data_IF_980234330382
#
_entry.id   IF_980234330382
#
_cell.length_a   1.000
_cell.length_b   1.000
_cell.length_c   1.000
_cell.angle_alpha   90.00
_cell.angle_beta   90.00
_cell.angle_gamma   90.00
#
_symmetry.space_group_name_H-M   'P 1'
#
loop_
_entity.id
_entity.type
_entity.pdbx_description
1 polymer ?
#
# COMPACT_ATOMS: atom_id res chain seq x y z
N UNK A 1 11.43 -21.25 -26.83
CA UNK A 1 10.27 -20.70 -26.21
C UNK A 1 9.75 -21.75 -25.07
N UNK A 2 9.60 -21.16 -23.88
CA UNK A 2 8.74 -21.97 -22.21
C UNK A 2 7.55 -22.67 -22.64
N UNK A 3 7.62 -23.50 -23.49
CA UNK A 3 6.78 -24.72 -23.61
C UNK A 3 5.28 -24.36 -22.70
N UNK A 4 5.03 -24.08 -21.71
CA UNK A 4 3.82 -23.88 -20.94
C UNK A 4 3.57 -22.23 -20.97
N UNK A 5 4.35 -21.48 -21.46
CA UNK A 5 3.41 -20.24 -22.12
C UNK A 5 3.28 -19.92 -23.28
N UNK A 6 3.16 -20.95 -24.00
CA UNK A 6 2.72 -20.89 -25.60
C UNK A 6 1.18 -21.55 -25.16
N UNK A 7 1.18 -22.73 -24.70
CA UNK A 7 -0.28 -23.08 -24.60
C UNK A 7 -1.39 -21.52 -23.53
N UNK A 8 -0.61 -20.51 -22.89
CA UNK A 8 -1.28 -19.76 -22.17
C UNK A 8 -1.78 -18.50 -23.34
N UNK A 9 -1.33 -18.63 -24.53
CA UNK A 9 -1.15 -17.32 -25.00
C UNK A 9 -2.19 -18.59 -26.87
N UNK A 10 -2.64 -19.37 -26.37
CA UNK A 10 -3.28 -19.75 -27.60
C UNK A 10 -4.31 -19.79 -28.60
N UNK A 11 -4.48 -18.91 -28.02
CA UNK A 11 -5.59 -17.61 -28.75
C UNK A 11 -5.31 -16.13 -29.59
N UNK A 12 -3.99 -16.20 -29.66
CA UNK A 12 -3.42 -15.43 -30.02
C UNK A 12 -2.70 -15.52 -31.33
N UNK A 13 -2.15 -14.68 -32.56
CA UNK A 13 -1.56 -14.69 -33.45
C UNK A 13 -0.26 -15.09 -33.46
N UNK A 14 0.58 -15.97 -34.42
CA UNK A 14 2.04 -16.30 -34.03
C UNK A 14 2.64 -15.73 -33.78
N UNK A 15 3.19 -13.86 -34.34
CA UNK A 15 3.81 -13.24 -34.16
C UNK A 15 3.01 -12.20 -32.59
N UNK A 16 1.95 -12.24 -32.52
CA UNK A 16 1.82 -12.06 -30.71
C UNK A 16 1.95 -12.68 -29.77
N UNK A 17 2.28 -13.97 -30.02
CA UNK A 17 2.82 -15.11 -29.30
C UNK A 17 4.04 -15.49 -28.91
N UNK A 18 4.58 -14.54 -30.34
CA UNK A 18 6.40 -14.64 -29.63
C UNK A 18 6.56 -13.41 -28.41
N UNK A 19 5.64 -11.78 -29.40
CA UNK A 19 6.06 -10.38 -28.35
C UNK A 19 5.80 -11.40 -27.21
N UNK A 20 4.28 -11.68 -27.02
CA UNK A 20 3.69 -11.99 -25.36
C UNK A 20 4.53 -13.29 -24.48
N UNK A 21 5.33 -13.80 -25.59
CA UNK A 21 6.31 -14.94 -24.41
C UNK A 21 7.74 -14.20 -23.72
N UNK A 22 7.66 -13.35 -24.94
CA UNK A 22 9.03 -12.42 -24.86
C UNK A 22 9.10 -11.70 -23.77
N UNK A 23 7.89 -11.17 -23.12
CA UNK A 23 7.18 -9.82 -22.09
C UNK A 23 7.43 -11.24 -20.89
N UNK A 24 6.89 -12.27 -20.54
CA UNK A 24 6.44 -12.94 -19.84
C UNK A 24 8.09 -13.45 -19.38
N UNK A 25 8.76 -13.86 -20.31
CA UNK A 25 9.84 -14.18 -19.90
C UNK A 25 10.65 -13.19 -19.25
N UNK A 26 10.77 -11.83 -19.53
CA UNK A 26 11.56 -10.68 -19.08
C UNK A 26 11.02 -10.48 -17.62
N UNK A 27 9.27 -10.39 -17.34
CA UNK A 27 8.83 -10.48 -16.69
C UNK A 27 9.14 -11.29 -15.57
N UNK A 28 9.36 -12.11 -15.90
CA UNK A 28 9.73 -13.59 -14.98
C UNK A 28 10.67 -13.66 -14.40
N UNK A 29 12.40 -12.85 -15.06
CA UNK A 29 13.46 -12.67 -14.83
C UNK A 29 13.18 -11.19 -13.68
N UNK A 30 12.59 -10.40 -14.17
CA UNK A 30 12.24 -9.01 -13.46
C UNK A 30 11.51 -8.99 -12.36
N UNK A 31 11.23 -9.91 -11.75
CA UNK A 31 10.07 -10.56 -10.80
C UNK A 31 11.03 -11.43 -9.69
N UNK A 32 11.89 -12.10 -10.38
CA UNK A 32 12.73 -13.02 -9.31
C UNK A 32 13.66 -12.21 -8.90
N UNK A 33 14.29 -10.77 -9.51
CA UNK A 33 15.22 -10.34 -8.74
C UNK A 33 14.65 -9.12 -7.75
N UNK A 34 13.25 -8.61 -8.23
CA UNK A 34 12.41 -7.72 -7.80
C UNK A 34 11.54 -8.26 -6.25
N UNK A 35 11.56 -9.71 -6.20
CA UNK A 35 11.09 -10.57 -5.51
C UNK A 35 12.02 -10.29 -3.61
N UNK A 36 13.51 -10.18 -3.98
CA UNK A 36 14.57 -10.46 -3.72
C UNK A 36 14.44 -9.03 -2.67
N UNK A 37 14.64 -8.08 -3.57
CA UNK A 37 14.28 -6.30 -2.96
C UNK A 37 13.16 -6.24 -2.22
N UNK A 38 12.25 -6.58 -2.83
CA UNK A 38 10.99 -6.58 -2.03
C UNK A 38 10.72 -7.60 -1.27
N UNK A 39 11.62 -8.49 -0.55
CA UNK A 39 11.46 -9.17 1.08
C UNK A 39 12.34 -8.07 2.03
N UNK A 40 13.14 -7.67 1.47
CA UNK A 40 13.68 -6.61 2.23
C UNK A 40 13.43 -5.45 3.01
N UNK A 41 12.78 -4.85 1.65
CA UNK A 41 11.81 -4.05 1.59
C UNK A 41 10.87 -3.62 2.55
N UNK A 42 9.85 -5.06 2.93
CA UNK A 42 8.85 -5.25 3.34
C UNK A 42 9.22 -5.46 5.11
N UNK A 43 10.45 -5.69 5.61
CA UNK A 43 10.82 -5.71 6.62
C UNK A 43 11.40 -4.50 7.19
N UNK A 44 12.08 -4.13 6.29
CA UNK A 44 12.88 -2.33 6.57
C UNK A 44 11.66 -1.58 6.88
N UNK A 45 10.12 -1.67 5.85
CA UNK A 45 9.09 -0.77 6.04
C UNK A 45 8.34 -1.35 7.24
N UNK A 46 7.95 -2.13 7.65
CA UNK A 46 7.45 -2.90 8.79
C UNK A 46 8.42 -1.99 9.77
N UNK A 47 9.27 -2.88 10.27
CA UNK A 47 9.83 -1.61 11.17
C UNK A 47 10.21 -0.11 11.35
N UNK A 48 10.85 -0.11 9.86
CA UNK A 48 9.87 1.90 10.12
C UNK A 48 8.99 2.41 10.45
N UNK A 49 8.13 1.53 9.71
CA UNK A 49 6.36 1.69 10.02
C UNK A 49 6.04 1.94 11.98
N UNK A 50 6.78 0.61 12.59
CA UNK A 50 6.75 0.24 14.27
C UNK A 50 7.27 1.87 14.41
N UNK A 51 7.94 2.15 14.44
CA UNK A 51 9.32 3.35 14.68
C UNK A 51 8.12 4.73 14.48
N UNK A 52 7.57 4.68 13.26
CA UNK A 52 6.94 5.74 13.23
C UNK A 52 5.63 6.32 13.80
N UNK A 53 4.66 5.10 13.95
CA UNK A 53 3.77 4.71 15.07
C UNK A 53 3.78 5.18 16.54
N UNK A 54 4.79 4.62 17.29
CA UNK A 54 5.30 4.68 18.15
C UNK A 54 5.93 6.61 18.83
N UNK A 55 6.42 7.24 17.52
CA UNK A 55 6.69 8.39 17.77
C UNK A 55 5.36 8.81 17.54
N UNK A 56 4.14 8.75 16.69
CA UNK A 56 3.51 9.51 16.50
C UNK A 56 2.40 9.70 17.75
N UNK A 57 2.09 8.47 18.71
CA UNK A 57 1.23 7.93 19.57
C UNK A 57 2.20 8.68 20.85
N UNK A 58 3.22 9.64 20.85
CA UNK A 58 3.23 9.77 21.52
C UNK A 58 2.66 11.40 22.12
N UNK A 59 2.36 11.88 23.59
CA UNK A 59 1.45 13.16 23.96
C UNK A 59 1.64 14.15 22.83
N UNK A 60 3.20 14.70 23.03
CA UNK A 60 3.02 15.64 22.13
C UNK A 60 2.72 16.02 20.38
N UNK A 61 3.17 14.67 20.19
CA UNK A 61 2.27 14.12 19.07
C UNK A 61 0.52 14.34 18.56
N UNK A 62 0.01 13.54 19.07
CA UNK A 62 -0.99 13.64 19.46
C UNK A 62 -2.00 15.00 19.90
N UNK A 63 -0.84 16.07 20.66
CA UNK A 63 -1.38 17.11 20.07
C UNK A 63 -1.87 17.74 19.14
N UNK A 64 -1.04 17.09 18.03
CA UNK A 64 -1.56 17.84 16.77
C UNK A 64 -2.64 17.22 16.00
N UNK A 65 -3.45 17.63 15.81
CA UNK A 65 -4.87 17.20 15.01
C UNK A 65 -5.45 16.25 14.08
N UNK A 66 -3.63 16.89 13.39
CA UNK A 66 -3.82 16.01 11.94
C UNK A 66 -2.92 14.74 12.06
N UNK A 67 -2.31 14.10 13.41
CA UNK A 67 -1.32 13.13 13.30
C UNK A 67 -2.60 11.54 14.06
N UNK A 68 -3.90 12.31 14.36
CA UNK A 68 -5.18 11.39 14.05
C UNK A 68 -4.85 10.10 12.83
N UNK A 69 -5.29 11.00 11.82
CA UNK A 69 -5.30 10.65 10.56
C UNK A 69 -3.75 9.54 10.10
N UNK A 70 -2.50 10.10 10.43
CA UNK A 70 -1.05 9.93 10.18
C UNK A 70 -0.79 8.56 10.70
N UNK A 71 -1.77 8.48 12.15
CA UNK A 71 -1.76 7.12 12.80
C UNK A 71 -2.26 6.24 12.33
N UNK A 72 -3.31 6.68 11.99
CA UNK A 72 -4.50 5.45 11.13
C UNK A 72 -3.80 4.94 10.26
N UNK A 73 -3.07 6.12 9.21
CA UNK A 73 -2.12 5.73 7.75
C UNK A 73 -1.08 4.30 8.31
N UNK A 74 -0.16 5.06 9.79
CA UNK A 74 0.93 4.28 9.72
C UNK A 74 0.77 2.60 9.83
N UNK A 75 -0.65 2.80 11.11
CA UNK A 75 -1.37 1.80 11.89
C UNK A 75 -1.70 0.78 10.10
N UNK A 76 -2.30 1.00 9.21
CA UNK A 76 -3.23 0.61 8.14
C UNK A 76 -1.65 0.19 6.98
N UNK A 77 -0.38 0.83 7.17
CA UNK A 77 0.67 0.30 6.23
C UNK A 77 1.15 -1.24 6.95
N UNK A 78 1.24 -0.84 8.43
CA UNK A 78 2.30 -1.72 9.34
C UNK A 78 1.13 -2.98 8.91
N UNK A 79 0.03 -3.05 9.20
CA UNK A 79 -0.84 -4.20 9.01
C UNK A 79 -0.77 -4.84 7.41
N UNK A 80 -0.78 -3.63 6.57
CA UNK A 80 -0.46 -4.16 5.20
C UNK A 80 0.72 -4.98 4.85
N UNK A 81 1.49 -4.39 5.89
CA UNK A 81 3.28 -5.27 5.61
C UNK A 81 3.67 -6.40 6.09
N UNK A 82 2.81 -6.80 7.05
CA UNK A 82 2.74 -7.73 7.71
C UNK A 82 1.96 -8.67 7.28
N UNK A 83 0.83 -8.38 7.03
CA UNK A 83 0.04 -9.58 6.03
C UNK A 83 1.01 -9.69 4.45
N UNK A 84 1.15 -9.25 4.00
CA UNK A 84 2.12 -8.86 2.62
C UNK A 84 3.30 -10.21 3.00
N UNK A 85 3.94 -9.88 4.54
CA UNK A 85 5.36 -11.01 4.53
C UNK A 85 4.42 -12.60 4.94
N UNK A 86 3.42 -12.36 5.30
CA UNK A 86 2.71 -13.68 6.09
C UNK A 86 2.28 -14.36 4.28
N UNK A 87 1.87 -14.13 3.14
CA UNK A 87 1.71 -13.87 2.03
C UNK A 87 2.69 -14.76 1.23
N UNK A 88 4.10 -13.59 1.89
CA UNK A 88 5.12 -14.25 0.61
C UNK A 88 6.42 -15.02 1.39
N UNK A 89 6.14 -15.06 2.45
CA UNK A 89 7.24 -15.63 3.20
C UNK A 89 6.93 -17.14 2.71
N UNK A 90 5.78 -18.00 2.69
CA UNK A 90 5.58 -19.22 2.19
C UNK A 90 6.38 -19.75 0.43
N UNK A 91 6.05 -18.89 -0.39
CA UNK A 91 6.26 -18.44 -1.44
C UNK A 91 7.55 -18.21 -1.98
N UNK A 92 8.25 -17.32 -1.31
CA UNK A 92 10.11 -16.76 -1.24
C UNK A 92 10.80 -18.32 -0.89
N UNK A 93 9.99 -18.64 0.29
CA UNK A 93 10.84 -20.20 0.49
C UNK A 93 11.04 -21.12 -0.28
N UNK A 94 9.28 -21.49 -0.94
CA UNK A 94 9.31 -22.44 -1.93
C UNK A 94 10.10 -21.99 -2.99
N UNK A 95 10.46 -20.96 -3.72
CA UNK A 95 10.73 -20.26 -4.79
C UNK A 95 12.40 -20.12 -4.65
N UNK A 96 13.00 -20.00 -3.82
CA UNK A 96 14.01 -19.07 -3.68
C UNK A 96 15.27 -20.06 -2.85
N UNK A 97 14.86 -20.44 -1.71
CA UNK A 97 15.38 -21.23 -0.73
C UNK A 97 15.35 -22.77 -0.78
N UNK A 98 14.33 -23.46 -1.03
CA UNK A 98 14.02 -24.90 -1.37
C UNK A 98 14.67 -25.32 -2.23
N UNK A 99 16.23 -25.93 -1.71
CA UNK A 99 16.87 -26.49 -2.58
C UNK A 99 15.58 -28.57 -3.47
N UNK A 100 14.67 -28.32 -2.91
CA UNK A 100 14.12 -29.56 -3.35
C UNK A 100 13.52 -29.77 -4.47
N UNK A 101 12.80 -30.18 -5.62
CA UNK A 101 12.82 -30.66 -6.66
C UNK A 101 11.22 -29.52 -6.64
N UNK A 102 10.62 -28.75 -7.31
CA UNK A 102 9.39 -27.94 -7.42
C UNK A 102 8.11 -29.01 -6.68
N UNK A 103 8.37 -30.26 -7.24
CA UNK A 103 7.30 -31.38 -7.15
C UNK A 103 7.42 -32.12 -6.28
N UNK A 104 8.25 -32.04 -5.40
CA UNK A 104 8.64 -32.87 -3.79
C UNK A 104 7.98 -31.61 -2.38
N UNK A 105 7.57 -30.81 -2.79
CA UNK A 105 6.94 -30.16 -1.31
C UNK A 105 5.72 -30.33 -0.94
N UNK A 106 5.64 -30.60 0.01
CA UNK A 106 4.88 -30.57 1.24
C UNK A 106 3.53 -29.91 1.27
N UNK A 107 2.15 -29.74 0.53
CA UNK A 107 1.22 -29.08 0.38
C UNK A 107 1.10 -28.08 1.47
N UNK A 108 0.39 -27.31 1.51
CA UNK A 108 0.22 -26.02 1.88
C UNK A 108 -1.17 -26.14 3.68
N UNK A 109 -0.21 -26.47 4.50
CA UNK A 109 -1.14 -26.46 5.54
C UNK A 109 -2.71 -25.73 5.92
N UNK A 110 -3.75 -26.30 6.33
CA UNK A 110 -4.77 -25.59 6.65
C UNK A 110 -4.86 -24.44 7.10
N UNK A 111 -4.08 -24.12 8.11
CA UNK A 111 -3.46 -22.93 9.05
C UNK A 111 -2.91 -21.70 7.89
N UNK A 112 -2.10 -22.55 6.88
CA UNK A 112 -1.14 -21.36 5.68
C UNK A 112 -2.13 -21.19 5.10
N UNK A 113 -2.92 -22.05 4.49
CA UNK A 113 -4.30 -21.24 3.30
C UNK A 113 -5.07 -20.48 4.48
N UNK A 114 -5.71 -20.64 5.75
CA UNK A 114 -6.51 -19.71 6.12
C UNK A 114 -5.65 -18.48 6.49
N UNK A 115 -4.54 -18.65 6.78
CA UNK A 115 -3.40 -17.66 6.99
C UNK A 115 -3.63 -16.50 5.69
N UNK A 116 -3.24 -16.85 4.28
CA UNK A 116 -3.29 -16.95 3.16
C UNK A 116 -4.35 -15.82 2.95
N UNK A 117 -5.93 -16.66 2.82
CA UNK A 117 -6.83 -16.20 2.48
C UNK A 117 -7.18 -14.54 3.37
N UNK A 118 -6.97 -14.86 4.80
CA UNK A 118 -7.08 -13.77 5.88
C UNK A 118 -6.41 -12.13 5.25
N UNK A 119 -5.10 -12.40 5.05
CA UNK A 119 -3.82 -11.85 4.70
C UNK A 119 -4.29 -11.09 3.31
N UNK A 120 -4.69 -11.98 2.31
CA UNK A 120 -4.70 -11.60 1.30
C UNK A 120 -6.22 -10.19 1.17
N UNK A 121 -6.95 -10.59 2.00
CA UNK A 121 -8.09 -9.78 1.95
C UNK A 121 -7.80 -8.64 2.75
N UNK A 122 -7.07 -8.77 3.85
CA UNK A 122 -6.68 -7.69 4.89
C UNK A 122 -5.51 -6.50 3.92
N UNK A 123 -4.74 -7.35 3.22
CA UNK A 123 -3.85 -6.44 2.29
C UNK A 123 -4.76 -5.54 1.66
N UNK A 124 -6.00 -5.61 0.85
CA UNK A 124 -6.44 -5.16 0.01
C UNK A 124 -7.21 -4.23 1.04
N UNK A 125 -7.87 -4.28 1.89
CA UNK A 125 -8.59 -3.32 3.05
C UNK A 125 -7.51 -2.57 3.47
N UNK A 126 -6.20 -2.89 3.69
CA UNK A 126 -5.25 -1.74 4.76
C UNK A 126 -5.02 -0.72 3.45
N UNK A 127 -4.36 -1.08 2.70
CA UNK A 127 -4.36 -0.19 1.26
C UNK A 127 -5.68 0.70 1.08
N UNK A 128 -6.57 0.37 0.88
CA UNK A 128 -7.36 1.24 0.86
C UNK A 128 -7.56 2.25 2.01
N UNK A 129 -7.80 1.86 3.13
CA UNK A 129 -8.27 2.70 4.21
C UNK A 129 -6.53 3.79 4.00
N UNK A 130 -5.68 3.21 3.96
CA UNK A 130 -4.42 4.20 4.14
C UNK A 130 -4.58 5.06 2.88
N UNK A 131 -4.98 4.66 1.77
CA UNK A 131 -5.11 5.66 0.75
C UNK A 131 -6.06 6.54 0.71
N UNK A 132 -7.24 6.37 1.12
CA UNK A 132 -8.83 6.96 1.64
C UNK A 132 -8.62 7.95 3.02
N UNK A 133 -7.70 7.65 4.13
CA UNK A 133 -7.43 8.25 5.00
C UNK A 133 -5.88 9.91 4.60
N UNK A 134 -5.45 9.30 3.42
CA UNK A 134 -4.64 10.42 2.97
C UNK A 134 -5.17 11.32 2.30
N UNK A 135 -6.04 11.05 1.13
CA UNK A 135 -7.40 11.83 0.32
C UNK A 135 -7.91 12.71 1.21
N UNK A 136 -8.76 12.10 2.79
CA UNK A 136 -9.00 12.70 3.62
C UNK A 136 -8.35 14.17 4.39
N UNK A 137 -7.12 13.42 5.00
CA UNK A 137 -6.00 14.59 5.02
C UNK A 137 -6.01 15.95 4.31
N UNK A 138 -5.47 15.53 2.98
CA UNK A 138 -5.22 16.25 1.71
C UNK A 138 -6.75 17.37 1.47
N UNK A 139 -7.68 16.83 1.47
CA UNK A 139 -8.75 17.55 1.73
C UNK A 139 -9.13 18.28 2.48
N UNK A 140 -8.95 18.01 4.07
CA UNK A 140 -8.87 18.80 5.44
C UNK A 140 -8.15 20.10 5.42
N UNK A 141 -7.28 19.53 5.26
CA UNK A 141 -5.64 20.43 5.02
C UNK A 141 -5.96 21.69 4.01
N UNK A 142 -6.10 21.21 2.39
CA UNK A 142 -6.67 22.23 1.88
C UNK A 142 -8.18 23.28 2.27
N UNK A 143 -9.31 22.71 2.70
CA UNK A 143 -9.82 23.39 3.17
C UNK A 143 -10.00 24.15 4.21
N UNK A 144 -8.87 23.98 4.64
CA UNK A 144 -8.08 24.72 6.26
C UNK A 144 -7.69 25.79 5.83
N UNK A 145 -6.72 25.63 4.67
CA UNK A 145 -6.00 26.58 4.77
C UNK A 145 -6.70 27.52 3.72
N UNK A 146 -7.94 27.38 2.84
CA UNK A 146 -8.69 28.00 2.01
C UNK A 146 -9.90 28.73 2.86
N UNK A 147 -9.98 28.66 4.34
CA UNK A 147 -11.33 28.51 4.71
C UNK A 147 -10.51 29.01 6.40
N UNK A 148 -9.60 29.63 6.61
CA UNK A 148 -8.97 29.85 7.79
C UNK A 148 -9.83 30.25 9.19
N UNK A 149 -10.45 31.81 8.23
CA UNK A 149 -11.81 32.07 9.05
C UNK A 149 -12.77 31.32 9.68
N UNK A 150 -12.92 30.48 8.92
CA UNK A 150 -14.34 29.07 9.09
C UNK A 150 -13.88 28.42 10.32
N UNK A 151 -14.66 28.70 11.69
CA UNK A 151 -14.47 28.06 12.91
C UNK A 151 -14.50 26.46 12.41
N UNK A 152 -15.98 26.16 11.56
CA UNK A 152 -16.47 25.14 11.63
C UNK A 152 -15.73 24.24 10.59
N UNK A 153 -14.53 24.14 9.74
CA UNK A 153 -14.03 23.97 9.25
C UNK A 153 -12.76 23.33 9.73
N UNK A 154 -12.32 24.33 10.68
CA UNK A 154 -11.10 24.38 11.47
C UNK A 154 -11.08 23.08 12.47
N UNK A 155 -12.79 23.06 12.99
CA UNK A 155 -13.61 22.13 13.67
C UNK A 155 -13.16 20.22 13.06
N UNK A 156 -13.01 20.46 11.80
CA UNK A 156 -12.77 18.95 11.69
C UNK A 156 -11.49 18.68 11.63
N UNK A 157 -10.59 19.47 11.68
CA UNK A 157 -8.98 19.02 12.60
C UNK A 157 -9.08 18.23 13.67
N UNK A 158 -9.99 19.09 14.80
CA UNK A 158 -10.39 18.51 15.98
C UNK A 158 -9.82 17.33 16.31
N UNK A 159 -8.77 16.60 16.94
CA UNK A 159 -8.69 14.85 17.12
C UNK A 159 -10.40 14.29 17.72
N UNK A 160 -11.20 14.48 18.40
CA UNK A 160 -12.38 14.09 18.14
C UNK A 160 -13.10 14.07 17.08
N UNK A 161 -13.17 14.74 16.06
CA UNK A 161 -13.47 15.16 14.77
C UNK A 161 -12.91 14.34 13.68
N UNK A 162 -11.99 14.18 14.29
CA UNK A 162 -10.66 13.24 12.96
C UNK A 162 -10.84 11.99 13.22
N UNK A 163 -11.20 11.48 14.51
CA UNK A 163 -11.19 10.07 15.14
C UNK A 163 -12.67 9.51 14.52
N UNK A 164 -13.76 10.36 14.39
CA UNK A 164 -15.00 10.04 13.68
C UNK A 164 -14.63 10.01 12.32
N UNK A 165 -14.21 10.57 11.47
CA UNK A 165 -14.23 10.50 10.27
C UNK A 165 -12.96 8.92 10.25
N UNK A 166 -12.36 8.97 10.98
CA UNK A 166 -11.33 8.05 10.35
C UNK A 166 -11.91 6.67 10.92
N UNK A 167 -12.95 6.53 11.50
CA UNK A 167 -13.71 5.22 11.93
C UNK A 167 -15.10 5.20 10.78
N UNK A 168 -15.31 6.29 10.75
CA UNK A 168 -16.27 6.58 9.26
C UNK A 168 -15.55 5.93 8.12
N UNK A 169 -14.26 6.01 7.35
CA UNK A 169 -14.06 6.04 6.09
C UNK A 169 -13.23 4.30 6.37
N UNK A 170 -12.95 3.94 7.61
CA UNK A 170 -12.58 2.46 8.20
C UNK A 170 -14.06 1.58 7.65
N UNK A 171 -14.82 2.07 8.39
CA UNK A 171 -16.25 1.47 8.32
C UNK A 171 -17.04 1.30 6.68
N UNK A 172 -16.64 2.01 6.21
CA UNK A 172 -17.22 2.35 4.67
C UNK A 172 -16.68 1.34 3.64
N UNK A 173 -14.89 1.28 4.21
CA UNK A 173 -14.30 0.50 3.20
C UNK A 173 -14.64 -1.50 3.70
N UNK A 174 -14.59 -1.41 4.60
CA UNK A 174 -14.64 -2.74 5.28
C UNK A 174 -15.71 -3.56 4.59
N UNK A 175 -16.76 -3.33 3.89
CA UNK A 175 -17.23 -4.11 2.90
C UNK A 175 -16.72 -4.46 2.10
N UNK A 176 -16.29 -3.70 1.30
CA UNK A 176 -15.85 -3.99 0.22
C UNK A 176 -14.19 -5.06 -0.40
N UNK A 177 -14.14 -5.03 1.39
CA UNK A 177 -12.93 -5.73 2.06
C UNK A 177 -13.41 -7.00 1.83
N UNK A 178 -14.88 -7.35 2.97
CA UNK A 178 -15.08 -8.71 3.36
C UNK A 178 -15.66 -9.57 1.95
N UNK A 179 -15.94 -8.56 0.79
CA UNK A 179 -16.33 -9.01 -0.12
C UNK A 179 -15.13 -10.20 -1.04
N UNK A 180 -13.77 -9.38 -1.12
CA UNK A 180 -12.44 -9.73 -1.35
C UNK A 180 -12.74 -11.52 -0.56
N UNK A 181 -12.45 -11.51 0.33
CA UNK A 181 -12.10 -12.90 1.10
C UNK A 181 -13.46 -14.08 0.71
N UNK A 182 -14.40 -13.62 0.39
CA UNK A 182 -15.64 -14.43 -0.26
C UNK A 182 -15.21 -14.62 -1.63
N UNK A 183 -14.29 -14.00 -3.00
CA UNK A 183 -13.63 -14.57 -3.48
C UNK A 183 -13.45 -15.52 -3.72
N UNK A 184 -11.87 -16.05 -2.70
CA UNK A 184 -11.08 -17.04 -2.96
C UNK A 184 -12.20 -18.16 -2.38
N UNK A 185 -12.36 -19.27 -2.99
CA UNK A 185 -12.41 -20.77 -2.21
C UNK A 185 -11.55 -21.13 -2.24
N UNK A 186 -11.12 -22.41 -1.05
CA UNK A 186 -10.34 -23.24 -1.29
C UNK A 186 -11.15 -24.86 -1.00
N UNK A 187 -11.09 -25.60 -2.18
CA UNK A 187 -11.47 -26.92 -1.53
C UNK A 187 -10.30 -27.83 -1.47
N UNK A 188 -10.56 -28.73 -0.17
CA UNK A 188 -9.57 -30.07 -0.02
C UNK A 188 -9.73 -30.98 -1.33
N UNK A 189 -8.83 -31.19 -1.69
CA UNK A 189 -8.30 -32.37 -2.51
C UNK A 189 -7.84 -33.25 -1.22
N UNK A 190 -8.69 -34.48 -1.04
CA UNK A 190 -8.14 -35.17 -0.96
C UNK A 190 -7.06 -35.90 -1.97
N UNK A 191 -6.12 -36.48 -1.18
CA UNK A 191 -5.31 -37.43 -2.70
C UNK A 191 -4.41 -36.28 -2.94
N UNK A 192 -3.47 -35.91 -2.88
CA UNK A 192 -1.89 -35.19 -2.84
C UNK A 192 -1.21 -36.55 -3.05
N UNK A 193 -0.28 -36.79 -3.89
CA UNK A 193 0.37 -38.05 -3.55
C UNK A 193 1.54 -37.11 -4.09
N UNK A 194 2.82 -37.30 -3.39
CA UNK A 194 4.40 -36.68 -4.34
C UNK A 194 4.46 -37.22 -5.32
N UNK A 195 5.42 -37.14 -6.36
CA UNK A 195 5.67 -37.47 -7.45
C UNK A 195 6.67 -38.80 -7.24
N UNK A 196 6.86 -39.34 -8.21
CA UNK A 196 7.77 -40.85 -7.65
C UNK A 196 9.18 -40.86 -7.91
N UNK A 197 9.90 -39.74 -8.15
CA UNK A 197 11.13 -39.04 -7.86
C UNK A 197 11.31 -38.74 -6.39
N UNK A 198 10.09 -38.46 -5.86
CA UNK A 198 10.60 -37.99 -4.52
C UNK A 198 11.23 -38.89 -3.59
N UNK A 199 12.48 -39.00 -3.02
CA UNK A 199 13.32 -39.94 -2.50
C UNK A 199 12.65 -39.79 -0.89
N UNK A 200 11.89 -38.75 -0.43
CA UNK A 200 11.84 -38.46 1.01
C UNK A 200 10.15 -38.70 1.59
N UNK A 201 10.03 -39.24 0.52
CA UNK A 201 8.16 -39.67 0.70
C UNK A 201 7.60 -41.01 0.34
N UNK A 202 7.13 -41.54 1.48
CA UNK A 202 6.64 -42.79 1.09
C UNK A 202 6.28 -43.16 0.00
N UNK A 203 5.81 -44.25 -0.75
CA UNK A 203 4.71 -44.16 -1.82
C UNK A 203 3.46 -44.23 -1.93
N UNK A 204 2.74 -44.06 -0.52
CA UNK A 204 1.23 -44.13 -0.09
C UNK A 204 0.93 -42.81 1.21
N UNK A 205 1.90 -42.36 1.12
CA UNK A 205 1.99 -40.74 2.08
C UNK A 205 0.28 -40.16 1.26
N UNK A 206 -0.59 -40.13 1.39
CA UNK A 206 -1.40 -39.42 1.09
C UNK A 206 -1.52 -37.84 2.14
N UNK A 207 -1.83 -36.50 1.42
CA UNK A 207 -1.86 -35.50 2.28
C UNK A 207 -3.27 -34.54 1.61
N UNK A 208 -3.51 -33.80 2.47
CA UNK A 208 -4.94 -32.61 1.58
C UNK A 208 -3.75 -31.59 1.20
N UNK A 209 -4.41 -31.48 0.12
CA UNK A 209 -4.23 -30.30 -0.62
C UNK A 209 -5.33 -29.84 -1.07
N UNK A 210 -4.88 -28.03 -0.93
CA UNK A 210 -5.65 -26.86 -1.20
C UNK A 210 -6.10 -26.51 -2.14
N UNK A 211 -6.82 -26.77 -3.08
CA UNK A 211 -6.95 -25.59 -4.41
C UNK A 211 -7.40 -24.67 -4.54
N UNK A 212 -6.93 -23.66 -5.46
CA UNK A 212 -8.04 -22.64 -5.23
C UNK A 212 -8.96 -21.78 -6.01
N UNK A 213 -10.03 -21.29 -6.15
CA UNK A 213 -10.98 -21.51 -6.76
C UNK A 213 -11.88 -20.10 -6.72
N UNK A 214 -12.36 -19.45 -7.86
CA UNK A 214 -13.71 -18.29 -7.86
C UNK A 214 -14.65 -19.63 -6.72
N UNK A 215 -15.31 -18.36 -5.91
CA UNK A 215 -16.79 -19.14 -5.28
C UNK A 215 -17.68 -18.60 -6.05
N UNK A 216 -18.83 -20.07 -6.18
CA UNK A 216 -19.83 -19.77 -6.67
C UNK A 216 -20.49 -18.48 -7.49
N UNK A 217 -20.49 -17.52 -6.52
CA UNK A 217 -20.65 -16.16 -6.38
C UNK A 217 -20.07 -15.15 -7.59
N UNK A 218 -18.89 -15.52 -7.37
CA UNK A 218 -17.68 -14.93 -8.51
C UNK A 218 -17.19 -16.02 -9.28
N UNK A 219 -17.34 -16.95 -9.47
CA UNK A 219 -17.52 -17.99 -11.03
C UNK A 219 -18.15 -16.85 -11.63
N UNK A 220 -19.53 -16.89 -11.71
CA UNK A 220 -19.83 -15.54 -12.82
C UNK A 220 -18.91 -14.68 -13.06
N UNK A 221 -18.43 -14.77 -14.57
CA UNK A 221 -17.65 -13.77 -15.32
C UNK A 221 -18.28 -12.10 -15.14
N UNK A 222 -19.67 -11.97 -14.85
CA UNK A 222 -20.29 -11.03 -15.18
C UNK A 222 -19.64 -10.38 -13.62
N UNK A 223 -20.40 -11.10 -12.16
CA UNK A 223 -19.86 -10.59 -10.66
C UNK A 223 -18.59 -9.99 -10.54
N UNK A 224 -17.91 -10.96 -11.22
CA UNK A 224 -16.32 -10.57 -11.21
C UNK A 224 -15.38 -9.11 -11.84
N UNK A 225 -16.31 -9.51 -13.24
CA UNK A 225 -16.06 -7.53 -13.42
C UNK A 225 -16.75 -6.57 -12.71
N UNK A 226 -18.32 -7.25 -12.15
CA UNK A 226 -18.51 -5.68 -11.49
C UNK A 226 -17.71 -5.41 -10.30
N UNK A 227 -17.52 -6.74 -9.74
CA UNK A 227 -16.06 -6.12 -8.26
C UNK A 227 -15.21 -5.54 -8.69
N UNK A 228 -14.22 -6.34 -10.16
CA UNK A 228 -13.32 -5.34 -10.44
C UNK A 228 -13.39 -3.89 -10.88
N UNK A 229 -14.69 -3.45 -11.48
CA UNK A 229 -15.41 -2.37 -11.82
C UNK A 229 -15.31 -1.65 -10.56
N UNK A 230 -15.89 -1.51 -9.46
CA UNK A 230 -16.03 -1.27 -8.29
C UNK A 230 -14.33 -1.11 -7.76
N UNK A 231 -13.40 -1.88 -7.68
CA UNK A 231 -12.41 -1.91 -6.98
C UNK A 231 -11.64 -0.61 -7.47
N UNK A 232 -11.88 -1.06 -8.81
CA UNK A 232 -10.76 -0.27 -9.83
C UNK A 232 -11.02 0.97 -9.70
N UNK A 233 -12.14 1.51 -10.10
CA UNK A 233 -12.65 3.06 -9.97
C UNK A 233 -13.01 3.72 -9.03
N UNK A 234 -13.67 3.29 -8.29
CA UNK A 234 -13.99 4.25 -6.98
C UNK A 234 -13.02 3.93 -6.02
N UNK A 235 -12.31 2.85 -6.17
CA UNK A 235 -11.42 2.41 -4.70
C UNK A 235 -9.61 2.97 -5.24
N UNK A 236 -9.98 2.75 -6.22
CA UNK A 236 -8.06 2.56 -6.65
C UNK A 236 -8.14 4.24 -7.91
N UNK A 237 -8.92 4.24 -8.83
CA UNK A 237 -8.45 5.72 -9.66
C UNK A 237 -8.93 6.92 -8.79
N UNK A 238 -10.00 6.71 -8.44
CA UNK A 238 -10.89 7.96 -7.45
C UNK A 238 -9.37 8.76 -6.80
N UNK A 239 -8.79 8.06 -5.95
CA UNK A 239 -7.69 8.81 -5.07
C UNK A 239 -6.99 9.40 -6.17
N UNK A 240 -6.47 9.13 -7.37
CA UNK A 240 -5.23 9.34 -8.24
C UNK A 240 -5.35 10.75 -8.81
N UNK A 241 -6.97 10.79 -8.53
CA UNK A 241 -7.61 12.17 -9.13
C UNK A 241 -7.55 13.52 -8.42
N UNK A 242 -8.34 13.02 -6.96
CA UNK A 242 -8.17 13.79 -5.72
C UNK A 242 -7.58 14.13 -5.32
N UNK A 243 -6.24 13.40 -5.09
CA UNK A 243 -5.32 14.20 -4.90
C UNK A 243 -4.17 14.79 -5.19
N UNK A 244 -3.82 14.59 -6.76
CA UNK A 244 -3.09 15.91 -7.22
C UNK A 244 -4.26 16.92 -7.17
N UNK A 245 -5.51 17.17 -7.57
CA UNK A 245 -6.36 18.58 -7.47
C UNK A 245 -5.88 19.10 -5.85
N UNK A 246 -6.24 18.26 -5.02
CA UNK A 246 -6.17 18.95 -3.61
C UNK A 246 -4.64 19.75 -3.53
N UNK A 247 -3.49 18.47 -4.00
CA UNK A 247 -2.23 19.10 -3.87
C UNK A 247 -2.31 20.34 -4.70
N UNK A 248 -2.76 20.48 -5.68
CA UNK A 248 -2.55 21.28 -6.73
C UNK A 248 -2.95 22.78 -5.92
N UNK A 249 -4.29 22.44 -5.75
CA UNK A 249 -4.88 23.33 -4.81
C UNK A 249 -4.10 24.04 -3.41
N UNK A 250 -3.63 23.14 -2.77
CA UNK A 250 -2.74 23.04 -1.30
C UNK A 250 -1.39 24.36 -2.15
N UNK A 251 -1.11 23.89 -2.60
CA UNK A 251 0.44 24.67 -3.40
C UNK A 251 0.28 25.93 -3.66
N UNK A 252 -1.48 25.92 -4.91
CA UNK A 252 -2.07 27.60 -5.05
C UNK A 252 -2.07 28.61 -3.32
N UNK A 253 -2.95 27.77 -2.71
CA UNK A 253 -3.51 28.47 -1.36
C UNK A 253 -2.07 29.35 -0.45
N UNK A 254 -1.17 27.81 -0.19
CA UNK A 254 0.60 28.02 -0.28
C UNK A 254 1.11 29.33 -0.56
N UNK A 255 1.25 29.24 -1.48
CA UNK A 255 1.91 30.14 -2.78
C UNK A 255 1.08 31.66 -2.51
N UNK A 256 0.06 31.71 -2.51
CA UNK A 256 -1.20 33.04 -2.12
C UNK A 256 -0.69 33.53 -0.68
N UNK A 257 -0.38 32.67 0.30
CA UNK A 257 -0.14 33.24 1.62
C UNK A 257 1.60 33.58 2.09
N UNK A 258 2.14 32.92 1.16
CA UNK A 258 3.79 33.23 1.14
C UNK A 258 3.75 34.60 0.43
N UNK A 259 2.91 34.81 -0.56
CA UNK A 259 3.14 36.39 -1.04
C UNK A 259 2.70 37.97 -0.20
N UNK A 260 1.69 37.20 0.49
CA UNK A 260 0.79 37.92 1.22
C UNK A 260 1.66 38.41 2.66
N UNK A 261 2.32 37.04 3.06
CA UNK A 261 3.23 37.21 4.15
C UNK A 261 4.74 38.18 3.75
N UNK A 262 4.85 38.02 2.50
CA UNK A 262 6.24 38.88 2.02
C UNK A 262 5.73 40.50 2.19
N UNK A 263 4.46 41.04 1.91
CA UNK A 263 3.69 42.07 2.07
C UNK A 263 3.92 42.51 3.43
N UNK A 264 3.78 41.61 4.62
CA UNK A 264 3.19 41.36 5.83
C UNK A 264 4.77 41.18 6.52
N UNK A 265 5.63 41.73 6.98
CA UNK A 265 7.28 41.79 7.75
C UNK A 265 6.70 40.52 8.54
N UNK A 266 6.05 39.32 8.21
CA UNK A 266 5.71 38.16 9.61
C UNK A 266 6.29 37.65 9.12
N UNK A 267 7.43 36.90 9.72
CA UNK A 267 8.61 35.73 10.10
C UNK A 267 8.02 34.52 9.60
N UNK A 268 7.44 34.65 8.71
CA UNK A 268 7.01 32.94 8.19
C UNK A 268 8.50 32.71 7.18
N UNK A 269 9.52 31.99 7.46
CA UNK A 269 10.59 31.52 7.03
C UNK A 269 10.26 31.14 5.66
N UNK A 270 10.52 32.31 4.54
CA UNK A 270 10.30 31.95 3.12
C UNK A 270 10.86 30.59 3.09
N UNK A 271 12.31 30.22 3.26
CA UNK A 271 12.52 28.75 2.68
C UNK A 271 11.61 27.62 3.20
N UNK A 272 10.96 27.92 4.58
CA UNK A 272 10.03 26.69 5.16
C UNK A 272 8.97 26.37 4.54
N UNK A 273 7.98 27.37 3.78
CA UNK A 273 7.07 27.36 2.95
C UNK A 273 7.67 26.26 1.60
N UNK A 274 8.58 27.15 1.09
CA UNK A 274 8.98 26.34 0.12
C UNK A 274 9.79 24.89 0.14
N UNK A 275 10.29 24.83 1.16
CA UNK A 275 10.77 23.24 1.35
C UNK A 275 9.22 22.86 1.58
N UNK A 276 8.05 23.08 2.03
CA UNK A 276 6.83 22.16 2.61
C UNK A 276 6.17 21.81 1.27
N UNK A 277 6.17 22.79 -0.15
CA UNK A 277 5.40 22.93 -1.35
C UNK A 277 6.31 21.71 -2.14
N UNK A 278 7.54 22.08 -2.36
CA UNK A 278 8.55 20.52 -2.83
C UNK A 278 8.22 19.23 -2.10
N UNK A 279 8.16 18.78 -0.42
CA UNK A 279 7.69 17.92 -0.63
C UNK A 279 6.68 17.53 -0.55
N UNK A 280 5.58 18.36 -0.57
CA UNK A 280 4.13 17.58 -0.79
C UNK A 280 3.41 17.33 -1.97
N UNK A 281 4.59 18.28 -3.23
CA UNK A 281 4.61 17.86 -4.71
C UNK A 281 5.43 16.51 -4.84
N UNK A 282 6.27 16.70 -4.24
CA UNK A 282 6.83 14.88 -4.28
C UNK A 282 5.96 13.85 -4.12
N UNK A 283 5.74 13.82 -2.47
CA UNK A 283 5.05 12.66 -2.18
C UNK A 283 3.32 12.79 -3.15
N UNK A 284 2.95 13.48 -3.63
CA UNK A 284 2.04 13.35 -4.18
C UNK A 284 2.25 12.97 -6.00
N UNK A 285 3.38 13.37 -6.65
CA UNK A 285 4.15 12.09 -7.53
C UNK A 285 4.42 11.03 -7.91
N UNK A 286 4.94 10.82 -6.52
CA UNK A 286 5.47 9.39 -5.89
C UNK A 286 4.10 8.76 -5.74
N UNK A 287 2.99 8.87 -5.33
CA UNK A 287 2.19 8.44 -4.77
C UNK A 287 1.05 8.12 -5.90
N UNK A 288 1.00 9.16 -6.80
CA UNK A 288 0.45 8.73 -9.20
C UNK A 288 1.54 7.98 -9.61
N UNK A 289 2.50 7.48 -9.34
CA UNK A 289 3.35 6.78 -10.29
C UNK A 289 3.02 5.14 -9.22
N UNK A 290 2.83 5.41 -8.36
CA UNK A 290 2.60 3.56 -7.47
C UNK A 290 1.07 3.11 -7.66
N UNK A 291 0.04 4.19 -7.72
CA UNK A 291 -1.45 4.14 -7.29
C UNK A 291 -2.18 4.03 -8.65
N UNK A 292 -1.79 5.04 -9.56
CA UNK A 292 -2.14 5.06 -11.41
C UNK A 292 -2.14 4.19 -12.00
N UNK A 293 -0.77 3.26 -11.83
CA UNK A 293 -0.93 2.28 -12.61
C UNK A 293 -1.50 1.11 -12.38
N UNK A 294 -1.75 1.16 -10.77
CA UNK A 294 -2.44 -0.31 -10.22
C UNK A 294 -3.46 -0.53 -10.71
N UNK A 295 -4.26 1.22 -10.85
CA UNK A 295 -5.78 1.54 -10.80
C UNK A 295 -6.05 0.96 -12.16
N UNK A 296 -5.13 1.43 -13.01
CA UNK A 296 -5.00 1.03 -14.43
C UNK A 296 -4.96 -0.42 -15.11
N UNK A 297 -4.46 -1.08 -14.25
CA UNK A 297 -4.10 -2.63 -14.43
C UNK A 297 -5.76 -3.08 -13.78
N UNK A 298 -6.74 -2.58 -12.70
CA UNK A 298 -7.69 -3.85 -12.81
C UNK A 298 -8.92 -3.26 -13.91
N UNK A 299 -8.67 -1.86 -14.37
CA UNK A 299 -9.69 -1.67 -15.59
C UNK A 299 -9.20 -2.99 -16.79
N UNK A 300 -7.91 -2.66 -17.08
CA UNK A 300 -7.44 -3.68 -18.10
C UNK A 300 -7.83 -4.51 -17.62
N UNK A 301 -7.64 -5.44 -16.85
CA UNK A 301 -8.25 -6.87 -15.58
C UNK A 301 -9.75 -7.04 -16.03
N UNK A 302 -10.10 -6.03 -16.30
CA UNK A 302 -12.04 -6.87 -16.70
C UNK A 302 -11.90 -6.95 -18.26
N UNK A 303 -11.56 -6.65 -18.87
CA UNK A 303 -11.53 -6.98 -20.64
C UNK A 303 -10.82 -8.07 -21.03
N UNK A 304 -9.61 -8.86 -20.06
CA UNK A 304 -9.18 -9.83 -20.58
C UNK A 304 -9.34 -10.78 -19.59
N UNK A 305 -10.28 -10.89 -18.82
CA UNK A 305 -10.82 -11.81 -17.52
C UNK A 305 -10.49 -12.93 -18.24
N UNK A 306 -11.06 -13.86 -19.30
CA UNK A 306 -10.90 -14.80 -20.14
C UNK A 306 -9.89 -15.14 -20.97
N UNK A 307 -8.58 -14.68 -20.78
CA UNK A 307 -7.15 -14.59 -21.31
C UNK A 307 -6.23 -14.93 -20.12
N UNK A 308 -5.88 -16.57 -19.92
CA UNK A 308 -5.21 -16.59 -18.67
C UNK A 308 -3.72 -15.96 -19.15
N UNK A 309 -2.92 -16.06 -19.89
CA UNK A 309 -1.68 -15.40 -20.01
C UNK A 309 -1.67 -14.22 -20.23
N UNK A 310 -2.57 -13.49 -20.49
CA UNK A 310 -3.04 -11.68 -20.19
C UNK A 310 -2.66 -11.06 -18.71
N UNK A 311 -3.76 -12.32 -18.54
CA UNK A 311 -3.86 -12.22 -16.40
C UNK A 311 -2.90 -12.30 -15.79
N UNK A 312 -1.64 -13.67 -16.14
CA UNK A 312 -0.66 -13.93 -15.51
C UNK A 312 0.38 -12.15 -15.55
N UNK A 313 0.20 -12.19 -16.89
CA UNK A 313 1.28 -10.42 -17.03
C UNK A 313 0.68 -9.76 -16.52
N UNK A 314 -0.51 -9.15 -16.60
CA UNK A 314 -1.44 -8.38 -15.60
C UNK A 314 -1.05 -8.25 -14.06
N UNK A 315 -0.88 -9.88 -13.71
CA UNK A 315 -0.78 -9.81 -12.07
C UNK A 315 1.18 -9.76 -11.72
N UNK A 316 2.17 -10.14 -12.98
CA UNK A 316 2.91 -10.24 -12.75
C UNK A 316 3.82 -8.39 -12.66
N UNK A 317 3.04 -7.82 -13.45
CA UNK A 317 2.51 -6.24 -13.39
C UNK A 317 2.51 -5.67 -12.18
N UNK A 318 1.39 -6.11 -11.57
CA UNK A 318 0.79 -5.78 -10.60
C UNK A 318 1.75 -5.97 -8.91
N UNK A 319 2.38 -7.03 -9.19
CA UNK A 319 3.12 -7.39 -7.81
C UNK A 319 4.37 -6.44 -7.97
N UNK A 320 5.09 -6.36 -9.45
CA UNK A 320 6.55 -5.44 -9.52
C UNK A 320 5.67 -3.75 -8.50
N UNK A 321 4.18 -2.99 -8.98
CA UNK A 321 3.23 -1.74 -8.38
C UNK A 321 3.58 -2.10 -6.90
N UNK A 322 3.21 -2.77 -6.64
CA UNK A 322 3.34 -3.00 -5.11
C UNK A 322 4.33 -3.19 -4.63
N UNK A 323 5.36 -3.43 -5.09
CA UNK A 323 7.17 -3.31 -4.84
C UNK A 323 7.12 -1.90 -4.22
N UNK A 324 6.70 -0.83 -5.82
CA UNK A 324 6.88 0.30 -5.62
C UNK A 324 6.03 1.12 -4.60
N UNK A 325 4.91 1.11 -4.82
CA UNK A 325 4.33 1.71 -3.27
C UNK A 325 4.39 0.98 -1.59
N UNK A 326 5.07 0.01 -1.75
CA UNK A 326 5.75 -0.24 -0.79
C UNK A 326 7.56 0.85 -0.42
N UNK A 327 8.06 0.68 -1.52
CA UNK A 327 9.17 2.13 -1.19
C UNK A 327 8.63 3.08 -0.78
N UNK A 328 7.75 3.82 -1.62
CA UNK A 328 6.88 4.73 -1.93
C UNK A 328 6.23 5.18 -0.35
N UNK A 329 5.81 4.28 0.67
CA UNK A 329 5.46 3.99 2.33
C UNK A 329 6.96 4.08 2.89
N UNK A 330 8.15 3.69 2.66
CA UNK A 330 9.16 3.94 3.22
C UNK A 330 10.08 5.51 3.08
N UNK A 331 9.55 6.00 2.06
CA UNK A 331 10.22 7.16 1.12
C UNK A 331 9.10 8.27 2.29
N UNK A 332 7.93 7.91 2.33
CA UNK A 332 6.94 9.12 2.92
C UNK A 332 7.24 9.08 4.45
N UNK A 333 7.48 7.86 5.35
CA UNK A 333 7.70 8.07 6.81
C UNK A 333 9.17 8.44 6.92
N UNK A 334 10.10 8.57 5.85
CA UNK A 334 11.35 9.46 6.26
C UNK A 334 11.26 10.82 5.78
N UNK A 335 10.42 11.13 4.90
CA UNK A 335 9.94 12.93 4.11
C UNK A 335 9.35 13.13 5.72
N UNK A 336 8.54 12.25 6.35
CA UNK A 336 7.85 13.03 7.95
C UNK A 336 8.97 13.59 9.04
N UNK A 337 10.13 12.35 8.93
CA UNK A 337 11.11 13.05 9.84
C UNK A 337 12.06 14.60 9.51
N UNK A 338 11.97 14.43 7.98
CA UNK A 338 12.46 14.97 7.49
C UNK A 338 11.90 16.99 7.66
N UNK A 339 10.20 16.70 7.66
CA UNK A 339 9.61 17.79 7.67
C UNK A 339 9.39 18.34 8.75
N UNK A 340 8.90 17.48 9.35
CA UNK A 340 8.65 18.44 11.16
C UNK A 340 9.48 18.10 12.34
N UNK A 341 10.04 19.76 12.61
CA UNK A 341 10.69 19.85 13.75
C UNK A 341 10.13 19.03 15.57
N UNK A 342 8.92 19.16 15.17
CA UNK A 342 7.92 18.90 16.21
C UNK A 342 8.47 16.99 16.34
N UNK A 343 8.50 16.46 14.91
CA UNK A 343 8.52 14.83 14.90
C UNK A 343 10.19 14.35 15.17
N UNK A 344 10.74 15.62 14.87
CA UNK A 344 12.47 15.71 14.94
C UNK A 344 12.82 15.37 16.46
N UNK A 345 12.45 16.22 17.37
CA UNK A 345 12.08 16.64 18.27
C UNK A 345 11.76 15.72 19.46
N UNK A 346 10.90 15.19 19.26
CA UNK A 346 9.98 14.06 19.84
C UNK A 346 10.31 12.47 19.73
N UNK A 347 10.95 12.39 18.05
CA UNK A 347 12.15 11.08 18.01
C UNK A 347 13.20 11.19 18.79
N UNK A 348 14.38 12.33 18.64
CA UNK A 348 15.21 12.81 19.61
C UNK A 348 15.11 12.36 21.36
N UNK A 349 13.72 12.62 21.73
CA UNK A 349 13.58 12.72 23.08
C UNK A 349 13.24 10.88 23.31
N UNK A 350 12.97 10.27 22.33
CA UNK A 350 12.69 8.82 22.70
C UNK A 350 14.07 8.25 22.18
N UNK A 351 14.57 8.43 21.75
CA UNK A 351 16.06 7.43 20.60
C UNK A 351 17.35 7.80 21.24
N UNK A 352 17.23 9.46 21.67
CA UNK A 352 18.37 10.16 21.64
C UNK A 352 18.46 9.63 23.11
N UNK A 353 19.64 9.20 23.78
CA UNK A 353 21.05 9.32 24.90
C UNK A 353 20.51 11.06 24.89
N UNK A 354 19.74 11.27 26.33
CA UNK A 354 19.76 12.24 27.44
C UNK A 354 20.66 13.72 26.76
N UNK A 355 20.58 14.59 26.20
CA UNK A 355 20.93 15.44 25.86
C UNK A 355 19.75 16.85 26.32
N UNK A 356 19.69 17.46 27.08
CA UNK A 356 19.28 18.29 27.47
C UNK A 356 18.83 19.80 26.68
N UNK A 357 17.83 19.65 25.96
CA UNK A 357 17.73 21.34 24.97
C UNK A 357 17.67 22.32 25.93
N UNK A 358 19.05 23.01 25.53
CA UNK A 358 19.06 24.23 26.01
C UNK A 358 17.53 24.99 25.24
N UNK A 359 16.88 25.44 26.20
CA UNK A 359 16.09 26.29 25.43
C UNK A 359 16.42 27.78 25.90
N UNK A 360 17.04 28.14 24.62
CA UNK A 360 17.73 29.43 24.40
C UNK A 360 16.64 30.63 25.53
N UNK A 361 16.79 31.02 26.09
CA UNK A 361 15.87 31.96 27.00
C UNK A 361 16.94 33.01 26.96
N UNK A 362 16.37 33.76 26.01
CA UNK A 362 16.63 34.93 25.07
C UNK A 362 15.31 35.50 24.30
N UNK A 363 14.67 35.81 25.36
CA UNK A 363 14.14 37.73 24.79
C UNK A 363 14.01 38.47 25.65
N UNK A 364 14.72 38.86 26.21
CA UNK A 364 14.93 39.83 26.74
C UNK A 364 13.98 41.02 26.06
N UNK A 365 12.87 41.16 27.28
CA UNK A 365 12.25 42.40 27.18
C UNK A 365 12.40 43.25 28.60
N UNK A 366 13.09 44.07 28.13
CA UNK A 366 13.29 45.31 29.13
C UNK A 366 11.48 46.43 29.39
N UNK A 367 11.80 46.60 30.94
CA UNK A 367 10.24 48.10 30.84
C UNK A 367 9.44 46.60 31.55
#
# INVERSE_FOLDING_TARGET
MDSNYVEMFSEFSTESIRVLCAIANFMGYFNYYSDHVHFVALIVGTVLGVIHLTILTRKCMRALRINVFLTGIAAAEITRTICIIIIFVPFFNLRYLSDKVSDCHDPESTVAVFSYNVSASFTRITEKISVWLAVAIAVIRTLVMRYLVNGRINCWTDAKYGLKIVLLITLLILPFGASNYSKLSSTSVREWTPFTNCITFSGNSTKIKFDFHSTELFGSTDVFKIALLIEGIFLEFTPSIILPITTISLIMDLRKARKNSLFTKSSLSSSDTVRSIKLVAFVTITFLFTTTPLGFMYIVGIFIVTMPGLIMLVTKFAWVLTFLTTISGIVHILICYLMSMQYRSTAHKMFGKNRKIFISTSFVHPI
#
